data_IF_117236139200
#
_entry.id   IF_117236139200
#
_cell.length_a   1.000
_cell.length_b   1.000
_cell.length_c   1.000
_cell.angle_alpha   90.00
_cell.angle_beta   90.00
_cell.angle_gamma   90.00
#
_symmetry.space_group_name_H-M   'P 1'
#
loop_
_entity.id
_entity.type
_entity.pdbx_description
1 polymer ?
#
# COMPACT_ATOMS: atom_id res chain seq x y z
N UNK A 1 -3.64 -16.45 14.63
CA UNK A 1 -2.53 -17.28 14.85
C UNK A 1 -3.25 -18.04 15.99
N UNK A 2 -2.94 -17.58 17.28
CA UNK A 2 -3.52 -18.02 18.78
C UNK A 2 -4.58 -18.76 18.78
N UNK A 3 -5.40 -17.76 18.71
CA UNK A 3 -6.89 -18.54 18.23
C UNK A 3 -7.18 -19.59 17.79
N UNK A 4 -6.53 -20.29 16.55
CA UNK A 4 -6.78 -21.04 15.82
C UNK A 4 -5.61 -22.13 16.58
N UNK A 5 -4.74 -21.78 17.35
CA UNK A 5 -3.82 -23.19 18.13
C UNK A 5 -4.86 -23.48 19.44
N UNK A 6 -5.55 -22.31 20.20
CA UNK A 6 -6.25 -22.97 21.03
C UNK A 6 -7.35 -23.56 20.57
N UNK A 7 -8.37 -23.37 19.35
CA UNK A 7 -9.27 -24.23 19.25
C UNK A 7 -9.07 -25.43 18.65
N UNK A 8 -7.45 -25.62 18.52
CA UNK A 8 -7.02 -27.10 18.54
C UNK A 8 -6.32 -27.73 19.51
N UNK A 9 -6.61 -27.07 20.94
CA UNK A 9 -5.67 -27.53 22.25
C UNK A 9 -4.95 -27.30 22.24
N UNK A 10 -3.75 -26.27 21.59
CA UNK A 10 -2.47 -25.66 21.88
C UNK A 10 -2.96 -24.31 22.88
N UNK A 11 -2.69 -24.62 24.13
CA UNK A 11 -3.28 -23.62 24.83
C UNK A 11 -1.43 -22.45 25.00
N UNK A 12 -0.81 -22.95 25.01
CA UNK A 12 0.80 -22.36 25.39
C UNK A 12 1.37 -21.97 24.28
N UNK A 13 0.46 -21.36 23.62
CA UNK A 13 1.37 -21.06 22.43
C UNK A 13 1.96 -19.69 22.02
N UNK A 14 3.30 -18.97 21.68
CA UNK A 14 3.94 -17.86 21.35
C UNK A 14 3.58 -17.24 19.98
N UNK A 15 3.14 -15.96 19.92
CA UNK A 15 3.57 -15.67 18.48
C UNK A 15 3.57 -14.29 18.38
N UNK A 16 5.13 -14.55 17.69
CA UNK A 16 5.46 -12.87 17.24
C UNK A 16 5.23 -12.41 15.88
N UNK A 17 4.25 -11.30 15.44
CA UNK A 17 4.32 -11.37 14.12
C UNK A 17 5.32 -9.99 14.08
N UNK A 18 6.02 -9.95 12.74
CA UNK A 18 6.81 -8.66 12.28
C UNK A 18 7.21 -8.34 10.74
N UNK A 19 7.08 -7.27 10.45
CA UNK A 19 6.94 -7.61 8.90
C UNK A 19 7.93 -8.22 8.18
N UNK A 20 8.93 -8.41 8.87
CA UNK A 20 9.81 -9.42 8.25
C UNK A 20 9.94 -10.87 8.16
N UNK A 21 9.29 -11.30 9.36
CA UNK A 21 9.23 -12.38 9.96
C UNK A 21 8.35 -13.08 11.03
N UNK A 22 7.55 -14.14 10.82
CA UNK A 22 6.77 -14.60 11.93
C UNK A 22 7.67 -15.73 12.59
N UNK A 23 7.04 -15.39 14.08
CA UNK A 23 7.66 -16.51 14.85
C UNK A 23 6.73 -17.46 15.60
N UNK A 24 6.26 -18.38 15.78
CA UNK A 24 5.70 -19.25 16.47
C UNK A 24 6.55 -20.43 17.40
N UNK A 25 6.11 -20.65 18.56
CA UNK A 25 6.55 -21.69 19.19
C UNK A 25 5.49 -22.05 20.25
N UNK A 26 5.65 -22.99 20.52
CA UNK A 26 4.96 -24.06 22.32
C UNK A 26 5.93 -24.22 23.29
N UNK A 27 5.07 -23.65 24.19
CA UNK A 27 6.13 -24.07 25.43
C UNK A 27 5.66 -25.17 25.85
N UNK A 28 7.15 -25.21 26.83
CA UNK A 28 7.31 -26.43 27.31
C UNK A 28 7.31 -27.69 26.14
N UNK A 29 7.62 -27.23 24.57
CA UNK A 29 8.15 -28.26 23.35
C UNK A 29 9.32 -27.75 22.99
N UNK A 30 10.09 -28.57 22.60
CA UNK A 30 10.93 -28.13 21.62
C UNK A 30 10.48 -27.82 19.88
N UNK A 31 9.10 -27.40 19.97
CA UNK A 31 8.49 -26.78 19.33
C UNK A 31 8.96 -25.34 18.77
N UNK A 32 9.62 -24.67 17.36
CA UNK A 32 9.99 -23.33 17.34
C UNK A 32 9.75 -23.19 15.95
N UNK A 33 9.39 -21.98 14.96
CA UNK A 33 8.84 -22.16 13.66
C UNK A 33 9.67 -20.50 13.66
N UNK A 34 10.17 -20.20 12.58
CA UNK A 34 10.39 -19.32 12.10
C UNK A 34 10.08 -19.23 10.68
N UNK A 35 9.50 -18.07 10.17
CA UNK A 35 8.81 -18.00 9.13
C UNK A 35 9.55 -16.68 8.19
N UNK A 36 10.61 -16.27 7.12
CA UNK A 36 10.60 -14.86 6.70
C UNK A 36 9.66 -14.82 5.56
N UNK A 37 9.05 -13.41 5.66
CA UNK A 37 8.66 -12.73 4.73
C UNK A 37 9.14 -11.81 4.17
N UNK A 38 9.51 -12.86 2.44
CA UNK A 38 10.41 -11.64 1.54
C UNK A 38 9.53 -10.88 0.78
N UNK A 39 8.12 -11.00 0.89
CA UNK A 39 7.58 -9.31 -0.08
C UNK A 39 6.34 -9.52 1.01
N UNK A 40 5.80 -8.09 0.93
CA UNK A 40 4.80 -8.09 1.80
C UNK A 40 3.64 -6.86 0.60
N UNK A 41 2.53 -7.33 0.51
CA UNK A 41 1.69 -6.31 -0.33
C UNK A 41 0.18 -6.09 0.47
N UNK A 42 -0.38 -5.41 0.39
CA UNK A 42 -1.88 -5.48 1.42
C UNK A 42 -2.76 -5.67 -0.12
N UNK A 43 -3.40 -6.88 0.14
CA UNK A 43 -4.40 -7.45 -0.45
C UNK A 43 -5.58 -7.62 0.61
N UNK A 44 -6.13 -6.57 1.03
CA UNK A 44 -7.76 -6.31 1.58
C UNK A 44 -8.60 -7.47 1.45
N UNK A 45 -8.48 -8.37 0.14
CA UNK A 45 -9.45 -9.45 0.10
C UNK A 45 -8.44 -10.80 0.12
N UNK A 46 -7.45 -11.72 0.08
CA UNK A 46 -6.80 -11.97 1.00
C UNK A 46 -6.67 -11.90 2.53
N UNK A 47 -6.92 -10.98 3.21
CA UNK A 47 -7.43 -10.81 4.57
C UNK A 47 -8.27 -11.32 5.32
N UNK A 48 -9.45 -10.80 3.99
CA UNK A 48 -11.14 -11.41 4.38
C UNK A 48 -11.05 -12.42 4.63
N UNK A 49 -10.43 -13.20 3.11
CA UNK A 49 -10.63 -14.60 2.97
C UNK A 49 -10.17 -15.80 4.23
N UNK A 50 -8.63 -15.17 4.69
CA UNK A 50 -7.95 -15.93 5.25
C UNK A 50 -8.81 -15.22 6.52
N UNK A 51 -9.20 -14.40 7.34
CA UNK A 51 -10.42 -14.28 8.85
C UNK A 51 -11.12 -15.40 8.55
N UNK A 52 -12.26 -15.39 6.95
CA UNK A 52 -13.20 -16.64 6.92
C UNK A 52 -12.81 -17.61 7.68
N UNK A 53 -11.63 -18.21 6.64
CA UNK A 53 -11.22 -19.40 6.99
C UNK A 53 -10.83 -19.96 8.66
N UNK A 54 -10.81 -19.02 9.27
CA UNK A 54 -10.07 -18.37 10.61
C UNK A 54 -11.07 -18.38 11.32
N UNK A 55 -12.19 -18.39 11.14
CA UNK A 55 -13.71 -18.10 11.55
C UNK A 55 -14.22 -19.35 11.47
N UNK A 56 -14.38 -19.91 10.57
CA UNK A 56 -14.93 -21.41 9.97
C UNK A 56 -14.44 -22.09 10.70
N UNK A 57 -13.02 -22.14 10.87
CA UNK A 57 -12.08 -23.46 11.92
C UNK A 57 -12.44 -23.42 13.15
N UNK A 58 -11.83 -22.09 13.99
CA UNK A 58 -12.52 -21.77 15.35
C UNK A 58 -13.73 -22.42 15.55
N UNK A 59 -14.84 -22.08 14.74
CA UNK A 59 -16.12 -22.42 15.17
C UNK A 59 -16.71 -23.82 14.38
N UNK A 60 -15.69 -24.91 14.51
CA UNK A 60 -16.23 -26.31 14.18
C UNK A 60 -16.24 -26.59 12.98
N UNK A 61 -16.84 -25.52 11.95
CA UNK A 61 -17.62 -25.40 10.67
C UNK A 61 -16.53 -26.50 9.71
N UNK A 62 -15.09 -26.27 9.84
CA UNK A 62 -14.18 -26.88 9.01
C UNK A 62 -13.75 -27.47 9.94
N UNK A 63 -12.78 -28.86 9.26
CA UNK A 63 -11.62 -29.25 10.25
C UNK A 63 -10.52 -28.71 9.24
N UNK A 64 -8.91 -28.83 10.08
CA UNK A 64 -8.00 -28.88 10.08
C UNK A 64 -7.27 -28.57 8.60
N UNK A 65 -7.38 -29.89 7.91
CA UNK A 65 -7.02 -30.21 6.60
C UNK A 65 -7.79 -29.43 5.81
N UNK A 66 -9.08 -29.12 5.53
CA UNK A 66 -9.92 -28.21 4.72
C UNK A 66 -9.66 -26.74 4.83
N UNK A 67 -9.30 -26.03 5.94
CA UNK A 67 -8.92 -25.02 6.32
C UNK A 67 -7.58 -24.82 5.86
N UNK A 68 -6.69 -25.84 5.85
CA UNK A 68 -5.40 -25.83 5.26
C UNK A 68 -5.43 -25.70 4.06
N UNK A 69 -6.06 -26.73 3.55
CA UNK A 69 -6.25 -26.50 1.89
C UNK A 69 -6.64 -24.70 1.13
N UNK A 70 -7.55 -24.55 2.03
CA UNK A 70 -8.45 -23.32 1.39
C UNK A 70 -7.02 -22.14 1.90
N UNK A 71 -6.37 -21.81 2.95
CA UNK A 71 -5.25 -21.35 3.12
C UNK A 71 -4.09 -21.30 1.76
N UNK A 72 -3.89 -22.86 1.53
CA UNK A 72 -3.39 -22.73 0.46
C UNK A 72 -3.30 -22.40 -1.00
N UNK A 73 -4.95 -22.46 -1.00
CA UNK A 73 -5.75 -21.79 -2.32
C UNK A 73 -5.51 -20.32 -2.34
N UNK A 74 -6.02 -19.70 -1.07
CA UNK A 74 -5.66 -18.18 -1.35
C UNK A 74 -4.33 -17.52 -1.30
N UNK A 75 -3.43 -18.24 -0.72
CA UNK A 75 -1.76 -17.90 -0.67
C UNK A 75 -2.01 -18.07 -2.42
N UNK A 76 -2.16 -18.83 -3.09
CA UNK A 76 -1.63 -18.65 -4.64
C UNK A 76 -2.70 -18.25 -5.56
N UNK A 77 -3.64 -17.58 -5.06
CA UNK A 77 -4.36 -16.66 -6.17
C UNK A 77 -3.63 -15.59 -6.46
N UNK A 78 -3.79 -15.40 -7.60
CA UNK A 78 -3.26 -14.09 -8.22
C UNK A 78 -3.59 -13.26 -7.69
N UNK A 79 -2.68 -11.44 -7.40
CA UNK A 79 -3.79 -10.42 -7.65
C UNK A 79 -4.97 -10.26 -8.12
N UNK A 80 -6.43 -9.65 -7.77
CA UNK A 80 -7.26 -9.42 -8.65
C UNK A 80 -7.13 -8.10 -9.64
N UNK A 81 -6.21 -7.71 -9.85
CA UNK A 81 -6.19 -6.30 -9.96
C UNK A 81 -5.13 -6.44 -11.04
N UNK A 82 -5.42 -6.20 -12.55
CA UNK A 82 -3.88 -5.62 -13.45
C UNK A 82 -3.62 -4.54 -13.11
N UNK A 83 -2.16 -4.42 -13.59
CA UNK A 83 -1.48 -2.67 -13.22
C UNK A 83 -2.54 -1.56 -14.73
N UNK A 84 -2.70 -2.03 -15.28
CA UNK A 84 -3.96 -1.62 -15.67
C UNK A 84 -4.87 -1.01 -15.17
N UNK A 85 -5.85 -1.68 -14.89
CA UNK A 85 -6.83 -1.28 -13.96
C UNK A 85 -6.53 -0.70 -12.48
N UNK A 86 -5.42 -0.69 -12.09
CA UNK A 86 -4.97 -0.19 -11.29
C UNK A 86 -4.68 1.40 -11.59
N UNK A 87 -3.85 1.33 -12.42
CA UNK A 87 -3.71 2.32 -13.58
C UNK A 87 -4.63 3.42 -13.36
N UNK A 88 -5.78 3.05 -14.27
CA UNK A 88 -7.24 3.63 -14.86
C UNK A 88 -7.55 4.16 -13.20
N UNK A 89 -7.55 2.79 -12.43
CA UNK A 89 -8.35 3.92 -11.41
C UNK A 89 -7.56 5.12 -10.32
N UNK A 90 -6.33 4.37 -10.41
CA UNK A 90 -5.54 6.09 -9.43
C UNK A 90 -5.82 7.10 -10.52
N UNK A 91 -5.87 7.32 -11.97
CA UNK A 91 -6.17 8.53 -13.10
C UNK A 91 -7.34 8.99 -12.57
N UNK A 92 -8.59 7.69 -12.23
CA UNK A 92 -9.67 8.36 -12.20
C UNK A 92 -10.22 9.31 -10.68
N UNK A 93 -9.54 8.62 -9.86
CA UNK A 93 -9.75 9.42 -8.54
C UNK A 93 -8.86 10.66 -8.15
N UNK A 94 -7.86 10.77 -8.97
CA UNK A 94 -7.00 12.05 -8.87
C UNK A 94 -7.78 13.58 -8.90
N UNK A 95 -8.94 13.56 -10.59
CA UNK A 95 -9.93 14.88 -10.40
C UNK A 95 -10.53 14.96 -9.51
N UNK A 96 -11.16 13.98 -8.73
CA UNK A 96 -11.65 13.93 -7.44
C UNK A 96 -11.11 14.82 -6.02
N UNK A 97 -10.05 14.11 -6.13
CA UNK A 97 -8.94 15.06 -5.02
C UNK A 97 -8.74 16.37 -5.13
N UNK A 98 -8.43 16.79 -6.76
CA UNK A 98 -8.08 17.76 -7.62
C UNK A 98 -9.25 19.31 -6.85
N UNK A 99 -10.17 18.41 -6.96
CA UNK A 99 -11.31 19.65 -6.54
C UNK A 99 -12.00 19.78 -5.13
N UNK A 100 -11.84 18.15 -4.67
CA UNK A 100 -11.78 18.52 -2.53
C UNK A 100 -10.88 19.17 -2.19
N UNK A 101 -9.32 19.70 -3.05
CA UNK A 101 -8.56 20.43 -2.42
C UNK A 101 -8.88 21.95 -2.94
N UNK A 102 -9.83 22.07 -3.77
CA UNK A 102 -10.31 23.90 -3.91
C UNK A 102 -9.78 23.49 -5.52
N UNK A 103 -9.66 22.86 -6.42
CA UNK A 103 -9.53 23.09 -7.70
C UNK A 103 -10.78 23.10 -8.50
N UNK A 104 -10.37 23.67 -9.45
CA UNK A 104 -11.34 23.85 -10.95
C UNK A 104 -11.46 22.78 -11.82
N UNK A 105 -13.01 22.74 -12.71
CA UNK A 105 -12.44 21.58 -13.71
C UNK A 105 -11.45 21.11 -14.29
N UNK A 106 -10.39 22.62 -15.02
CA UNK A 106 -9.53 22.73 -15.78
C UNK A 106 -7.99 21.84 -14.65
N UNK A 107 -7.96 21.94 -13.06
CA UNK A 107 -7.15 21.11 -12.70
C UNK A 107 -7.71 19.76 -12.68
N UNK A 108 -8.96 19.88 -12.53
CA UNK A 108 -8.91 17.92 -12.32
C UNK A 108 -8.54 17.11 -13.64
N UNK A 109 -9.09 18.06 -14.58
CA UNK A 109 -8.20 17.12 -16.27
C UNK A 109 -6.69 17.28 -15.75
N UNK A 110 -6.59 18.15 -15.44
CA UNK A 110 -4.92 18.51 -15.58
C UNK A 110 -4.20 17.09 -14.39
N UNK A 111 -4.54 17.08 -13.33
CA UNK A 111 -4.36 15.92 -12.18
C UNK A 111 -4.84 14.44 -12.87
N UNK A 112 -5.69 14.34 -13.76
CA UNK A 112 -5.95 13.08 -14.61
C UNK A 112 -4.81 12.88 -15.81
N UNK A 113 -3.97 13.74 -16.15
CA UNK A 113 -3.20 13.30 -17.05
C UNK A 113 -1.98 13.17 -16.24
N UNK A 114 -1.93 14.40 -15.53
CA UNK A 114 -0.38 14.11 -14.75
C UNK A 114 -0.35 12.30 -13.73
N UNK A 115 -1.57 12.24 -13.12
CA UNK A 115 -1.58 10.79 -12.49
C UNK A 115 -1.42 10.11 -13.73
N UNK A 116 -2.02 9.86 -14.96
CA UNK A 116 -2.16 8.58 -15.90
C UNK A 116 -0.49 8.66 -16.25
N UNK A 117 0.55 9.68 -16.16
CA UNK A 117 1.87 9.55 -16.89
C UNK A 117 2.80 9.27 -15.77
N UNK A 118 2.38 10.15 -14.48
CA UNK A 118 3.18 9.55 -13.21
C UNK A 118 3.14 8.25 -12.74
N UNK A 119 1.58 7.98 -12.85
CA UNK A 119 1.53 6.53 -12.18
C UNK A 119 2.14 5.09 -13.58
N UNK A 120 2.22 5.32 -14.47
CA UNK A 120 2.42 4.82 -15.74
C UNK A 120 3.87 4.75 -15.55
N UNK A 121 4.41 5.63 -15.45
CA UNK A 121 6.10 6.00 -15.12
C UNK A 121 6.14 5.01 -14.22
N UNK A 122 6.25 5.11 -12.48
CA UNK A 122 6.44 5.00 -11.93
C UNK A 122 6.27 3.14 -11.60
N UNK A 123 5.04 2.57 -12.38
CA UNK A 123 5.25 0.94 -12.08
C UNK A 123 6.26 0.57 -14.04
N UNK A 124 6.32 1.41 -14.81
CA UNK A 124 7.97 0.97 -15.53
C UNK A 124 9.08 0.81 -14.61
N UNK A 125 9.28 2.19 -13.85
CA UNK A 125 10.91 2.16 -12.67
C UNK A 125 10.73 1.06 -12.44
N UNK A 126 9.21 0.42 -11.32
CA UNK A 126 9.27 -0.40 -10.58
C UNK A 126 10.02 -1.93 -11.21
N UNK A 127 10.21 -2.05 -12.58
CA UNK A 127 10.60 -2.91 -13.09
C UNK A 127 11.78 -3.43 -13.17
N UNK A 128 12.60 -2.34 -12.70
CA UNK A 128 14.08 -2.01 -12.67
C UNK A 128 14.68 -2.22 -11.70
N UNK A 129 13.92 -1.26 -10.65
CA UNK A 129 13.97 -0.44 -9.27
C UNK A 129 13.44 -1.12 -8.77
N UNK A 130 12.89 -2.12 -7.68
CA UNK A 130 12.12 -2.47 -6.73
C UNK A 130 12.08 -2.25 -5.22
N UNK A 131 12.35 -0.52 -5.15
CA UNK A 131 12.30 -0.05 -4.06
C UNK A 131 11.48 1.42 -3.78
N UNK A 132 10.19 1.18 -2.80
CA UNK A 132 9.41 1.98 -3.46
C UNK A 132 9.25 3.56 -3.00
N UNK A 133 10.30 4.01 -2.61
CA UNK A 133 10.44 5.45 -2.17
C UNK A 133 11.41 5.90 -3.82
N UNK A 134 11.92 5.11 -4.67
CA UNK A 134 12.31 5.90 -5.77
C UNK A 134 11.31 5.59 -7.05
N UNK A 135 10.55 4.78 -7.07
CA UNK A 135 9.35 4.17 -7.56
C UNK A 135 8.32 5.47 -7.24
N UNK A 136 7.94 5.70 -5.96
CA UNK A 136 7.32 7.05 -5.68
C UNK A 136 8.12 8.53 -6.16
N UNK A 137 9.29 8.94 -6.06
CA UNK A 137 10.11 9.98 -6.10
C UNK A 137 9.83 9.99 -8.14
N UNK A 138 9.95 8.99 -8.54
CA UNK A 138 10.03 9.37 -10.17
C UNK A 138 8.43 9.34 -10.95
N UNK A 139 7.74 8.74 -9.67
CA UNK A 139 6.16 8.94 -10.19
C UNK A 139 5.74 10.66 -10.05
N UNK A 140 6.29 11.10 -8.52
CA UNK A 140 6.05 12.36 -8.51
C UNK A 140 6.95 13.26 -9.25
N UNK A 141 7.76 13.04 -9.95
CA UNK A 141 8.61 14.20 -10.51
C UNK A 141 8.11 14.27 -11.81
N UNK A 142 7.59 12.89 -12.51
CA UNK A 142 6.68 13.08 -13.85
C UNK A 142 5.46 13.63 -13.60
N UNK A 143 4.34 13.53 -12.84
CA UNK A 143 3.31 14.24 -12.66
C UNK A 143 3.62 15.91 -12.38
N UNK A 144 4.69 16.25 -11.18
CA UNK A 144 4.96 17.78 -11.21
C UNK A 144 5.41 18.38 -12.58
N UNK A 145 6.64 17.68 -13.14
CA UNK A 145 6.47 18.03 -15.10
C UNK A 145 5.32 18.34 -15.41
N UNK A 146 4.26 17.45 -15.30
CA UNK A 146 3.07 17.57 -15.99
C UNK A 146 2.35 18.56 -15.68
N UNK A 147 2.08 18.80 -14.29
CA UNK A 147 1.31 19.84 -13.35
C UNK A 147 1.81 21.31 -14.21
N UNK A 148 3.16 21.49 -13.83
CA UNK A 148 3.29 22.84 -14.21
C UNK A 148 3.30 23.21 -15.66
N UNK A 149 3.73 21.92 -16.72
CA UNK A 149 3.72 22.66 -17.82
C UNK A 149 1.81 22.75 -18.46
N UNK A 150 1.16 22.22 -17.71
CA UNK A 150 -0.28 22.22 -17.74
C UNK A 150 -0.84 23.51 -17.21
N UNK A 151 -0.55 23.72 -16.17
CA UNK A 151 -0.58 25.45 -15.67
C UNK A 151 0.06 26.68 -16.04
N UNK A 152 1.26 26.08 -17.03
CA UNK A 152 1.58 27.21 -17.57
C UNK A 152 1.63 27.70 -19.17
N UNK A 153 1.21 26.27 -20.15
CA UNK A 153 0.81 26.23 -21.26
C UNK A 153 -0.44 26.16 -22.11
N UNK A 154 -1.14 25.91 -21.39
CA UNK A 154 -2.58 25.11 -21.15
C UNK A 154 -3.53 27.12 -21.45
N UNK A 155 -2.93 27.80 -20.88
CA UNK A 155 -4.11 28.89 -21.12
C UNK A 155 -5.67 28.61 -20.39
N UNK A 156 -5.33 27.96 -19.75
CA UNK A 156 -6.83 27.93 -18.20
C UNK A 156 -6.25 27.83 -17.04
N UNK A 157 -7.46 28.91 -16.55
CA UNK A 157 -6.82 29.47 -15.27
C UNK A 157 -6.20 28.27 -13.93
N UNK A 158 -5.29 27.64 -14.07
CA UNK A 158 -4.94 26.25 -13.35
C UNK A 158 -3.63 26.47 -12.83
N UNK A 159 -4.14 26.13 -11.61
CA UNK A 159 -3.02 26.16 -10.54
C UNK A 159 -2.47 24.86 -10.49
N UNK A 160 -0.50 24.61 -10.43
CA UNK A 160 0.21 23.54 -10.15
C UNK A 160 -0.19 22.80 -8.98
N UNK A 161 -0.34 23.74 -8.58
CA UNK A 161 -0.40 23.00 -6.73
C UNK A 161 -1.73 22.40 -6.77
N UNK A 162 -2.96 22.50 -6.98
CA UNK A 162 -3.91 21.80 -7.25
C UNK A 162 -3.89 20.85 -7.99
N UNK A 163 -3.15 21.18 -8.70
CA UNK A 163 -3.37 19.44 -10.18
C UNK A 163 -2.03 18.27 -8.83
N UNK A 164 -1.11 19.05 -8.70
CA UNK A 164 -0.11 18.05 -7.71
C UNK A 164 -0.80 17.61 -6.98
N UNK A 165 -1.84 18.43 -6.12
CA UNK A 165 -2.68 17.81 -4.70
C UNK A 165 -3.38 16.34 -5.00
N UNK A 166 -4.14 16.75 -6.46
CA UNK A 166 -5.28 15.85 -6.88
C UNK A 166 -4.13 14.38 -7.14
N UNK A 167 -2.94 14.52 -7.80
CA UNK A 167 -2.24 13.87 -8.68
C UNK A 167 -1.17 12.70 -7.05
N UNK A 168 -1.28 13.47 -6.36
CA UNK A 168 0.13 12.75 -5.27
C UNK A 168 -0.68 11.81 -4.14
N UNK A 169 -2.13 11.92 -4.71
CA UNK A 169 -3.14 11.21 -3.72
C UNK A 169 -3.20 9.80 -3.83
N UNK A 170 -3.30 9.42 -4.84
CA UNK A 170 -2.96 7.44 -5.01
C UNK A 170 -1.44 7.02 -5.09
N UNK A 171 -0.83 7.75 -4.77
CA UNK A 171 0.60 7.65 -4.51
C UNK A 171 0.98 7.53 -3.08
N UNK A 172 0.35 7.97 -2.13
CA UNK A 172 0.42 8.41 -0.76
C UNK A 172 -0.20 6.94 0.08
N UNK A 173 0.99 6.42 0.98
CA UNK A 173 0.76 4.77 1.52
C UNK A 173 -0.10 5.18 2.37
N UNK A 174 -1.48 5.78 2.42
CA UNK A 174 -2.38 5.70 3.55
C UNK A 174 -3.11 4.80 4.33
N UNK A 175 -3.29 3.47 4.01
CA UNK A 175 -3.34 2.16 4.42
C UNK A 175 -2.23 1.72 5.29
N UNK A 176 -1.35 2.10 4.82
CA UNK A 176 0.34 1.42 5.43
C UNK A 176 0.50 2.53 7.16
N UNK A 177 0.12 3.84 6.61
CA UNK A 177 0.37 4.91 7.78
C UNK A 177 -1.07 4.38 8.94
N UNK A 178 -1.94 4.17 8.44
CA UNK A 178 -3.23 4.40 9.42
C UNK A 178 -2.80 3.23 9.81
N UNK A 179 -2.06 1.81 9.19
CA UNK A 179 -1.88 0.32 10.03
C UNK A 179 -0.92 0.75 11.03
N UNK A 180 0.16 1.66 10.68
CA UNK A 180 1.33 1.94 11.45
C UNK A 180 0.59 2.71 12.69
N UNK A 181 -0.25 3.10 13.05
CA UNK A 181 -0.36 4.29 14.01
C UNK A 181 -1.06 2.94 14.85
N UNK A 182 -2.70 2.45 14.19
CA UNK A 182 -3.03 1.16 14.63
C UNK A 182 -2.06 0.16 15.65
N UNK A 183 -1.21 0.08 14.69
CA UNK A 183 0.18 -1.44 15.20
C UNK A 183 0.38 -0.48 16.83
N UNK A 184 1.22 0.88 16.56
CA UNK A 184 1.89 1.57 18.03
C UNK A 184 0.61 1.24 18.69
N UNK A 185 -0.61 1.76 18.92
CA UNK A 185 -2.07 1.32 19.72
C UNK A 185 -2.05 0.88 19.94
N UNK A 186 -1.62 -0.47 19.86
CA UNK A 186 -2.46 -1.81 20.39
C UNK A 186 -0.85 -2.22 21.25
N UNK A 187 0.39 -1.90 21.16
CA UNK A 187 1.47 -2.02 21.39
C UNK A 187 2.35 -2.96 20.23
N UNK A 188 1.99 -2.82 19.51
CA UNK A 188 2.78 -3.84 18.60
C UNK A 188 3.65 -2.74 18.01
N UNK A 189 4.85 -2.09 18.66
CA UNK A 189 5.59 -0.73 18.08
C UNK A 189 6.41 -1.26 17.42
N UNK A 190 7.26 -2.30 17.36
CA UNK A 190 8.34 -3.09 16.31
C UNK A 190 7.41 -2.58 14.77
N UNK A 191 5.84 -3.64 14.83
CA UNK A 191 5.80 -3.22 13.58
C UNK A 191 5.46 -2.17 13.16
N UNK A 192 4.70 -1.53 13.51
CA UNK A 192 4.31 -0.15 13.71
C UNK A 192 5.25 0.82 13.43
N UNK A 193 6.35 0.93 14.08
CA UNK A 193 7.19 2.05 13.65
C UNK A 193 8.52 1.56 12.52
N UNK A 194 8.09 0.13 12.28
CA UNK A 194 8.30 -0.21 10.79
C UNK A 194 7.77 0.19 9.31
N UNK A 195 6.79 0.19 9.87
CA UNK A 195 5.74 0.47 8.96
C UNK A 195 5.42 2.37 8.53
N UNK A 196 5.59 2.95 9.63
CA UNK A 196 6.03 3.87 9.61
C UNK A 196 6.67 5.25 9.36
N UNK A 197 8.00 4.52 9.31
CA UNK A 197 9.48 4.74 8.60
C UNK A 197 9.39 4.55 7.52
N UNK A 198 9.02 3.22 6.74
CA UNK A 198 8.28 2.97 5.30
C UNK A 198 7.76 4.10 4.25
N UNK A 199 6.33 4.19 5.59
CA UNK A 199 5.35 5.22 4.66
C UNK A 199 6.01 6.80 4.89
N UNK A 200 6.89 7.13 6.15
CA UNK A 200 7.57 8.46 5.55
C UNK A 200 8.39 8.87 4.77
N UNK A 201 9.17 7.97 4.29
CA UNK A 201 10.30 7.81 3.36
C UNK A 201 9.20 7.78 1.99
N UNK A 202 8.31 7.19 1.96
CA UNK A 202 7.86 7.18 0.50
C UNK A 202 7.23 8.75 0.35
N UNK A 203 6.59 9.30 1.61
CA UNK A 203 6.03 10.54 1.31
C UNK A 203 7.35 11.80 1.52
N UNK A 204 8.13 11.46 1.55
CA UNK A 204 8.91 12.68 1.81
C UNK A 204 10.07 11.77 -0.14
N UNK A 205 10.15 10.67 -0.32
CA UNK A 205 10.46 10.65 -1.99
C UNK A 205 9.71 11.65 -2.63
N UNK A 206 7.68 11.52 -2.49
CA UNK A 206 7.12 11.90 -3.15
C UNK A 206 6.92 13.38 -3.56
N UNK A 207 7.33 14.50 -1.94
CA UNK A 207 7.54 15.61 -1.93
C UNK A 207 9.08 16.26 -2.73
N UNK A 208 10.24 15.38 -2.25
CA UNK A 208 11.35 15.38 -3.20
C UNK A 208 11.12 15.91 -4.86
N UNK A 209 10.62 14.68 -5.13
CA UNK A 209 10.19 14.73 -6.67
C UNK A 209 9.40 15.16 -7.37
N UNK A 210 8.36 16.26 -6.32
CA UNK A 210 7.36 17.25 -7.15
C UNK A 210 8.76 18.52 -6.87
N UNK A 211 9.22 18.94 -5.84
CA UNK A 211 9.98 19.73 -5.30
C UNK A 211 10.78 20.02 -6.87
N UNK A 212 11.50 19.07 -7.14
CA UNK A 212 12.85 18.92 -8.01
C UNK A 212 12.05 19.37 -9.28
N UNK A 213 10.83 18.80 -9.94
CA UNK A 213 9.81 19.03 -10.83
C UNK A 213 9.90 20.61 -10.80
N UNK A 214 9.02 20.99 -9.91
CA UNK A 214 8.73 22.64 -9.72
C UNK A 214 10.16 23.35 -9.96
N UNK A 215 11.13 22.89 -9.27
CA UNK A 215 12.47 23.66 -9.38
C UNK A 215 13.08 23.70 -10.96
N UNK A 216 12.81 23.13 -11.70
CA UNK A 216 13.01 22.73 -12.74
C UNK A 216 12.71 23.92 -14.40
N UNK A 217 11.11 24.03 -13.68
CA UNK A 217 10.16 24.28 -14.45
C UNK A 217 10.23 26.25 -14.16
N UNK A 218 10.55 26.40 -13.12
CA UNK A 218 10.45 27.70 -12.46
C UNK A 218 11.42 28.88 -13.31
#
# INVERSE_FOLDING_TARGET
>A
MIRIAHSQGIMDCNVLAMPAAIFFSIENTNISRMKRVTSSSYNIEKVCDVNQVSRELVGGQIDLSTAFKKLKEIGNQALPYSKLQVTVAATLSAPFFSIMFGGNVYDAFGAAIATLFGFAFSLYVEKFVRIPFVTAFAGAFVFGLIAQFWARYTGFHSTADLIIAGAVMPFVPGIALTNAVRDIMTNHINSGMSKMFESLLITLALGAGTSVALVLMT
#
